data_IF_817191665951
#
_entry.id   IF_817191665951
#
_cell.length_a   1.000
_cell.length_b   1.000
_cell.length_c   1.000
_cell.angle_alpha   90.00
_cell.angle_beta   90.00
_cell.angle_gamma   90.00
#
_symmetry.space_group_name_H-M   'P 1'
#
loop_
_entity.id
_entity.type
_entity.pdbx_description
1 polymer ?
#
# COMPACT_ATOMS: atom_id res chain seq x y z
N UNK A 1 11.54 -5.21 -1.22
CA UNK A 1 10.75 -4.94 -2.54
C UNK A 1 10.48 -3.81 -2.62
N UNK A 2 10.58 -3.59 -3.86
CA UNK A 2 11.16 -2.00 -4.35
C UNK A 2 9.82 -1.61 -4.17
N UNK A 3 9.96 -0.06 -3.80
CA UNK A 3 8.89 0.48 -3.17
C UNK A 3 8.03 0.92 -4.20
N UNK A 4 6.73 0.70 -4.33
CA UNK A 4 5.57 0.53 -5.51
C UNK A 4 5.30 1.84 -5.93
N UNK A 5 5.69 2.19 -7.13
CA UNK A 5 5.65 3.18 -8.04
C UNK A 5 4.36 3.68 -8.09
N UNK A 6 4.04 5.50 -7.63
CA UNK A 6 2.62 5.82 -8.55
C UNK A 6 2.86 5.99 -9.99
N UNK A 7 1.59 5.54 -10.66
CA UNK A 7 1.38 5.46 -11.89
C UNK A 7 1.79 6.52 -13.17
N UNK A 8 1.79 7.83 -12.51
CA UNK A 8 1.83 8.63 -13.03
C UNK A 8 2.62 9.82 -12.62
N UNK A 9 3.66 10.38 -12.94
CA UNK A 9 4.35 11.48 -12.13
C UNK A 9 3.54 12.52 -11.01
N UNK A 10 4.48 12.97 -10.66
CA UNK A 10 4.16 13.58 -9.26
C UNK A 10 4.52 15.32 -10.08
N UNK A 11 3.53 16.24 -9.75
CA UNK A 11 3.62 17.38 -10.24
C UNK A 11 4.70 18.12 -9.35
N UNK A 12 5.43 19.22 -9.85
CA UNK A 12 6.65 19.65 -9.45
C UNK A 12 6.55 20.50 -8.55
N UNK A 13 5.04 21.76 -8.87
CA UNK A 13 4.78 22.42 -7.79
C UNK A 13 4.15 21.82 -6.83
N UNK A 14 3.64 20.95 -6.25
CA UNK A 14 2.74 20.62 -5.39
C UNK A 14 2.69 18.54 -5.93
N UNK A 15 3.46 18.51 -5.01
CA UNK A 15 3.95 17.00 -4.78
C UNK A 15 2.92 16.19 -4.29
N UNK A 16 2.02 16.86 -3.78
CA UNK A 16 0.87 15.50 -3.18
C UNK A 16 -0.27 15.12 -4.89
N UNK A 17 0.07 15.99 -5.66
CA UNK A 17 -0.77 15.54 -6.89
C UNK A 17 0.02 14.62 -8.10
N UNK A 18 -1.07 14.44 -8.80
CA UNK A 18 -0.04 14.26 -10.13
C UNK A 18 -0.53 14.46 -11.13
N UNK A 19 0.22 14.83 -12.79
CA UNK A 19 0.06 15.19 -13.39
C UNK A 19 -0.12 14.11 -14.90
N UNK A 20 -0.75 14.10 -15.75
CA UNK A 20 -1.15 13.59 -17.02
C UNK A 20 0.35 13.23 -17.53
N UNK A 21 1.45 12.64 -17.01
CA UNK A 21 2.54 11.92 -17.43
C UNK A 21 2.80 10.39 -16.97
N UNK A 22 3.09 9.90 -17.54
CA UNK A 22 3.37 8.01 -17.26
C UNK A 22 4.97 7.84 -16.49
N UNK A 23 5.15 7.31 -15.23
CA UNK A 23 5.91 7.24 -14.12
C UNK A 23 6.98 6.44 -15.30
N UNK A 24 8.22 6.90 -15.56
CA UNK A 24 8.98 5.53 -15.79
C UNK A 24 8.79 3.98 -15.45
N UNK A 25 8.41 3.27 -16.31
CA UNK A 25 8.55 1.69 -16.14
C UNK A 25 6.77 1.33 -15.09
N UNK A 26 6.16 2.40 -15.41
CA UNK A 26 4.32 1.94 -15.05
C UNK A 26 3.99 1.66 -16.76
N UNK A 27 4.22 2.12 -17.61
CA UNK A 27 3.40 1.67 -19.35
C UNK A 27 2.93 0.41 -19.71
N UNK A 28 3.24 -0.67 -18.57
CA UNK A 28 2.97 -1.74 -18.88
C UNK A 28 1.11 -1.77 -18.07
N UNK A 29 0.88 -0.66 -17.41
CA UNK A 29 -0.43 -0.54 -16.47
C UNK A 29 -1.40 0.18 -17.91
N UNK A 30 -1.05 0.85 -17.90
CA UNK A 30 -1.63 1.89 -19.35
C UNK A 30 -2.11 1.24 -21.07
N UNK A 31 -0.64 0.02 -21.32
CA UNK A 31 -1.06 -1.15 -22.20
C UNK A 31 -1.59 -2.05 -21.79
N UNK A 32 -2.50 -2.82 -20.70
CA UNK A 32 -3.70 -3.11 -19.83
C UNK A 32 -3.12 -4.48 -19.57
N UNK A 33 -1.61 -4.52 -19.83
CA UNK A 33 -1.02 -5.95 -19.25
C UNK A 33 -1.06 -6.24 -17.53
N UNK A 34 -1.84 -5.58 -16.71
CA UNK A 34 -1.69 -5.58 -15.02
C UNK A 34 -3.16 -5.63 -14.67
N UNK A 35 -3.86 -6.51 -13.98
CA UNK A 35 -5.13 -6.36 -13.35
C UNK A 35 -4.86 -5.48 -12.02
N UNK A 36 -5.97 -4.64 -12.00
CA UNK A 36 -6.05 -3.46 -10.95
C UNK A 36 -7.10 -4.18 -9.74
N UNK A 37 -6.80 -3.55 -8.49
CA UNK A 37 -7.08 -4.12 -7.31
C UNK A 37 -7.34 -3.06 -6.51
N UNK A 38 -8.33 -3.67 -5.52
CA UNK A 38 -8.20 -2.53 -4.22
C UNK A 38 -7.04 -1.94 -3.76
N UNK A 39 -7.03 -0.82 -3.88
CA UNK A 39 -6.12 -0.33 -2.24
C UNK A 39 -6.64 -0.16 -1.03
N UNK A 40 -6.50 -0.83 -0.33
CA UNK A 40 -7.06 -0.84 1.48
C UNK A 40 -6.33 0.35 1.66
N UNK A 41 -6.68 1.35 2.74
CA UNK A 41 -6.88 2.30 3.73
C UNK A 41 -5.95 1.40 5.02
N UNK A 42 -4.92 0.99 5.18
CA UNK A 42 -4.35 0.23 6.60
C UNK A 42 -2.97 0.28 7.02
N UNK A 43 -2.53 -0.55 7.60
CA UNK A 43 -0.96 -0.66 7.90
C UNK A 43 -0.53 -2.07 6.86
N UNK A 44 0.59 -2.30 6.42
CA UNK A 44 0.87 -3.07 5.55
C UNK A 44 1.59 -4.01 6.52
N UNK A 45 1.50 -5.33 6.45
CA UNK A 45 1.93 -6.43 7.44
C UNK A 45 2.27 -7.13 6.59
N UNK A 46 3.36 -8.25 7.26
CA UNK A 46 4.16 -9.83 6.42
C UNK A 46 3.98 -10.75 7.17
N UNK A 47 3.60 -12.13 6.92
CA UNK A 47 3.51 -13.56 7.75
C UNK A 47 4.91 -14.08 6.98
N UNK A 48 5.70 -14.25 7.33
CA UNK A 48 6.95 -14.92 6.61
C UNK A 48 7.83 -16.03 7.86
N UNK A 49 7.77 -17.44 7.34
CA UNK A 49 8.79 -18.29 8.16
C UNK A 49 7.94 -18.27 9.58
N UNK A 50 6.52 -18.35 10.08
CA UNK A 50 5.90 -18.22 10.77
C UNK A 50 5.91 -17.19 11.52
N UNK A 51 6.12 -16.13 11.25
CA UNK A 51 6.38 -14.33 12.12
C UNK A 51 5.73 -13.75 11.37
N UNK A 52 5.24 -12.71 11.99
CA UNK A 52 4.42 -11.99 11.61
C UNK A 52 5.15 -10.32 12.32
N UNK A 53 5.13 -9.32 10.82
CA UNK A 53 6.03 -8.70 10.75
C UNK A 53 5.06 -7.25 10.37
N UNK A 54 5.49 -6.07 10.93
CA UNK A 54 4.72 -4.56 10.21
C UNK A 54 5.83 -3.94 9.64
N UNK A 55 5.14 -2.79 8.68
CA UNK A 55 5.78 -2.43 7.96
C UNK A 55 6.69 -1.03 8.47
N UNK A 56 7.57 -0.99 8.38
CA UNK A 56 8.35 0.52 8.99
C UNK A 56 9.21 1.24 8.43
N UNK A 57 8.47 2.60 8.30
CA UNK A 57 9.31 3.49 7.50
C UNK A 57 10.58 4.37 8.30
N UNK A 58 11.93 4.18 8.06
CA UNK A 58 12.61 5.38 8.96
C UNK A 58 13.28 6.07 8.11
N UNK A 59 13.05 7.67 8.62
CA UNK A 59 13.06 8.92 8.13
C UNK A 59 14.77 9.28 7.82
N UNK A 60 14.72 9.86 6.99
CA UNK A 60 16.46 10.40 7.17
C UNK A 60 17.14 11.27 8.22
N UNK A 61 17.90 10.79 8.61
CA UNK A 61 19.24 10.91 9.87
C UNK A 61 18.30 10.55 11.22
N UNK A 62 17.10 9.65 11.38
CA UNK A 62 16.65 8.91 12.30
C UNK A 62 17.45 7.98 12.64
N UNK A 63 17.47 7.53 13.87
CA UNK A 63 18.07 6.07 14.45
C UNK A 63 17.15 4.97 14.08
N UNK A 64 18.07 4.25 13.72
CA UNK A 64 17.50 2.81 12.77
C UNK A 64 16.93 2.06 14.16
N UNK A 65 15.69 1.86 14.78
CA UNK A 65 14.89 0.92 15.62
C UNK A 65 16.05 -0.58 15.98
N UNK A 66 16.02 -0.64 17.03
CA UNK A 66 16.54 -2.94 17.14
C UNK A 66 15.76 -3.03 16.68
N UNK A 67 16.00 -4.51 15.90
CA UNK A 67 15.57 -5.56 15.11
C UNK A 67 14.71 -4.67 13.46
N UNK A 68 14.84 -3.65 13.18
CA UNK A 68 14.70 -3.51 12.00
C UNK A 68 15.51 -3.66 10.69
N UNK A 69 14.90 -4.82 9.88
CA UNK A 69 14.98 -5.47 9.23
C UNK A 69 14.83 -4.90 7.79
N UNK A 70 15.84 -3.54 7.50
CA UNK A 70 15.89 -3.46 5.90
C UNK A 70 15.48 -3.88 4.64
N UNK A 71 14.53 -3.43 4.00
CA UNK A 71 14.62 -4.33 2.48
C UNK A 71 15.21 -2.69 1.48
N UNK A 72 14.63 -1.35 1.53
CA UNK A 72 14.88 -0.41 0.62
C UNK A 72 15.48 0.67 1.23
N UNK A 73 16.43 1.68 0.76
CA UNK A 73 16.63 2.52 0.71
C UNK A 73 16.45 3.51 -0.23
N UNK A 74 15.53 4.40 -0.41
CA UNK A 74 15.05 5.23 -1.22
C UNK A 74 15.76 6.73 -1.09
N UNK A 75 16.98 6.64 -2.43
CA UNK A 75 18.67 7.31 -2.37
C UNK A 75 18.07 8.84 -2.74
N UNK A 76 16.82 9.21 -3.00
CA UNK A 76 15.94 10.12 -3.32
C UNK A 76 15.84 10.99 -2.07
N UNK A 77 15.42 10.27 -1.15
CA UNK A 77 14.28 11.15 0.16
C UNK A 77 15.31 10.73 1.24
N UNK A 78 16.53 9.82 1.49
CA UNK A 78 17.10 9.10 2.28
C UNK A 78 16.28 8.10 2.92
N UNK A 79 15.30 8.17 2.55
CA UNK A 79 14.14 7.13 3.80
C UNK A 79 14.35 5.60 3.54
N UNK A 80 14.52 5.08 4.53
CA UNK A 80 14.96 3.77 4.99
C UNK A 80 13.45 2.95 5.15
N UNK A 81 12.95 1.70 4.21
CA UNK A 81 11.93 1.06 4.29
C UNK A 81 12.27 -0.70 4.63
N UNK A 82 11.17 -1.24 5.23
CA UNK A 82 11.31 -2.63 5.94
C UNK A 82 10.31 -2.77 6.88
N UNK A 83 10.76 -4.10 7.77
CA UNK A 83 9.84 -5.36 8.27
C UNK A 83 10.59 -4.65 9.94
N UNK A 84 9.53 -4.83 11.27
CA UNK A 84 9.88 -5.06 12.43
C UNK A 84 9.14 -6.00 12.65
N UNK A 85 9.73 -7.17 13.44
CA UNK A 85 8.73 -8.06 13.96
C UNK A 85 7.79 -7.20 14.87
N UNK A 86 6.70 -8.14 15.12
CA UNK A 86 5.25 -7.64 16.02
C UNK A 86 5.45 -8.22 17.15
N UNK A 87 6.20 -7.52 18.72
CA UNK A 87 6.32 -8.20 19.76
C UNK A 87 4.99 -8.03 20.05
N UNK A 88 4.09 -9.25 20.84
CA UNK A 88 2.88 -9.36 21.37
C UNK A 88 2.94 -8.00 23.00
N UNK A 89 4.23 -8.32 23.62
CA UNK A 89 4.27 -7.48 24.68
C UNK A 89 4.53 -6.23 24.64
N UNK A 90 4.47 -5.58 23.40
CA UNK A 90 4.41 -4.01 23.26
C UNK A 90 3.02 -3.48 23.20
N UNK A 91 2.67 -2.72 23.69
CA UNK A 91 1.10 -2.11 24.01
C UNK A 91 0.83 -1.42 22.70
N UNK A 92 1.81 -0.69 21.90
CA UNK A 92 1.76 -0.95 20.38
C UNK A 92 1.58 -1.21 18.96
N UNK A 93 1.84 -2.59 19.87
CA UNK A 93 0.99 -3.98 18.69
C UNK A 93 -0.03 -4.04 19.32
N UNK A 94 -0.86 -4.31 20.15
CA UNK A 94 -2.15 -4.19 20.51
C UNK A 94 -3.21 -4.34 19.45
N UNK A 95 -3.37 -3.50 18.55
CA UNK A 95 -4.39 -3.67 17.32
C UNK A 95 -3.72 -4.97 16.25
N UNK A 96 -2.06 -4.97 16.25
CA UNK A 96 -1.63 -6.27 15.46
C UNK A 96 -1.95 -7.30 15.82
N UNK A 97 -1.72 -7.43 16.69
CA UNK A 97 -2.38 -8.79 17.70
C UNK A 97 -3.49 -9.04 17.87
N UNK A 98 -4.33 -8.60 17.88
CA UNK A 98 -5.80 -8.58 17.55
C UNK A 98 -6.65 -8.97 16.55
N UNK A 99 -5.74 -8.53 15.33
CA UNK A 99 -6.05 -8.98 14.25
C UNK A 99 -5.30 -10.24 13.75
N UNK A 100 -4.76 -10.63 14.48
CA UNK A 100 -3.54 -11.98 13.91
C UNK A 100 -4.36 -13.03 14.30
N UNK A 101 -3.86 -14.28 13.37
CA UNK A 101 -4.97 -15.65 13.24
C UNK A 101 -3.15 -16.20 13.05
N UNK A 102 -3.48 -17.30 14.01
CA UNK A 102 -2.23 -18.21 13.67
C UNK A 102 -2.47 -19.29 12.55
N UNK A 103 -3.54 -19.40 12.07
CA UNK A 103 -3.95 -20.30 10.73
C UNK A 103 -3.61 -19.63 9.36
N UNK A 104 -3.38 -18.25 9.53
CA UNK A 104 -3.00 -17.19 8.35
C UNK A 104 -1.46 -17.50 7.32
N UNK A 105 -1.99 -17.98 6.30
CA UNK A 105 -0.46 -18.17 5.10
C UNK A 105 0.34 -17.43 5.19
N UNK A 106 1.45 -17.38 4.84
CA UNK A 106 2.63 -16.73 4.13
C UNK A 106 1.74 -15.92 3.38
N UNK A 107 2.52 -14.47 3.25
CA UNK A 107 1.99 -13.29 2.76
C UNK A 107 2.31 -12.07 3.36
N UNK A 108 1.74 -11.10 2.65
CA UNK A 108 1.23 -10.04 2.60
C UNK A 108 -0.35 -9.81 3.09
N UNK A 109 -0.31 -8.88 4.32
CA UNK A 109 -1.72 -8.25 4.04
C UNK A 109 -2.13 -6.69 4.29
N UNK A 110 -2.96 -6.23 4.42
CA UNK A 110 -3.34 -4.93 5.04
C UNK A 110 -3.85 -4.84 6.42
N UNK A 111 -3.66 -4.38 7.08
CA UNK A 111 -4.45 -4.77 8.48
C UNK A 111 -5.31 -2.96 8.60
N UNK A 112 -6.48 -3.56 8.74
CA UNK A 112 -7.63 -2.60 8.81
C UNK A 112 -8.38 -3.26 10.12
N UNK A 113 -9.04 -1.56 10.26
CA UNK A 113 -9.97 -1.85 11.85
C UNK A 113 -10.47 -0.95 12.49
N UNK A 114 -11.19 -0.65 13.45
CA UNK A 114 -11.43 0.38 14.31
C UNK A 114 -10.89 1.45 14.58
N UNK A 115 -9.16 1.13 14.90
CA UNK A 115 -8.21 2.08 15.38
C UNK A 115 -7.13 2.15 14.20
N UNK A 116 -7.65 1.70 13.22
CA UNK A 116 -6.61 2.02 11.74
C UNK A 116 -6.95 2.82 10.86
N UNK A 117 -6.28 3.80 10.84
CA UNK A 117 -6.33 5.02 9.65
C UNK A 117 -7.76 5.37 9.98
N UNK A 118 -7.91 5.58 10.57
CA UNK A 118 -9.80 6.25 11.34
C UNK A 118 -10.90 5.38 10.17
N UNK A 119 -10.64 3.84 10.52
CA UNK A 119 -11.63 2.97 9.60
C UNK A 119 -12.13 3.39 8.78
N UNK A 120 -11.51 4.10 7.76
CA UNK A 120 -11.97 4.50 6.47
C UNK A 120 -12.58 3.14 5.42
N UNK A 121 -11.92 2.01 6.10
CA UNK A 121 -12.74 -0.10 5.37
C UNK A 121 -13.64 -0.10 6.28
N UNK A 122 -14.61 1.01 7.38
CA UNK A 122 -16.05 0.31 7.90
C UNK A 122 -15.58 -1.04 8.29
N UNK A 123 -14.57 -1.70 8.97
CA UNK A 123 -14.42 -3.06 9.55
C UNK A 123 -14.68 -2.99 10.94
N UNK A 124 -15.79 -3.71 11.15
CA UNK A 124 -16.28 -3.95 13.08
C UNK A 124 -14.95 -4.46 13.60
N UNK A 125 -14.38 -5.25 13.58
CA UNK A 125 -13.03 -5.64 14.23
C UNK A 125 -11.31 -5.39 13.33
N UNK A 126 -10.51 -5.50 14.18
CA UNK A 126 -9.12 -5.80 13.45
C UNK A 126 -9.17 -7.11 12.55
N UNK A 127 -8.55 -7.06 11.35
CA UNK A 127 -8.83 -7.47 10.50
C UNK A 127 -7.60 -7.70 9.76
N UNK A 128 -6.49 -8.62 9.32
CA UNK A 128 -5.85 -8.87 8.39
C UNK A 128 -6.36 -9.40 6.76
N UNK A 129 -6.28 -8.26 5.73
CA UNK A 129 -7.06 -8.44 4.58
C UNK A 129 -6.04 -9.25 3.73
N UNK A 130 -5.33 -10.17 3.09
CA UNK A 130 -4.97 -10.69 2.22
C UNK A 130 -4.90 -10.47 1.14
N UNK A 131 -3.35 -9.68 0.51
CA UNK A 131 -3.37 -8.75 -0.53
C UNK A 131 -3.48 -9.46 -1.86
N UNK A 132 -3.46 -10.93 -1.56
CA UNK A 132 -3.58 -11.78 -2.92
C UNK A 132 -5.20 -11.52 -3.39
N UNK A 133 -6.08 -11.39 -2.38
CA UNK A 133 -7.74 -11.97 -2.10
C UNK A 133 -8.47 -10.38 -2.21
N UNK A 134 -7.62 -9.14 -2.48
CA UNK A 134 -7.76 -7.83 -2.94
C UNK A 134 -8.91 -7.98 -3.97
N UNK A 135 -10.22 -7.52 -3.99
CA UNK A 135 -10.88 -6.94 -4.33
C UNK A 135 -10.08 -6.95 -5.98
N UNK A 136 -10.77 -7.08 -7.01
CA UNK A 136 -10.51 -7.29 -8.51
C UNK A 136 -11.62 -6.03 -9.23
N UNK A 137 -10.85 -5.69 -9.75
CA UNK A 137 -11.61 -4.34 -10.82
C UNK A 137 -11.35 -4.89 -12.29
N UNK A 138 -12.29 -5.28 -12.91
CA UNK A 138 -11.69 -5.40 -15.01
C UNK A 138 -12.21 -4.05 -15.32
N UNK A 139 -12.74 -3.12 -15.26
CA UNK A 139 -13.25 -1.96 -16.38
C UNK A 139 -12.59 -0.84 -15.56
N UNK A 140 -11.99 -0.81 -14.93
CA UNK A 140 -10.79 0.36 -14.99
C UNK A 140 -10.41 1.06 -16.00
N UNK A 141 -9.98 2.36 -16.66
CA UNK A 141 -10.05 2.86 -17.76
C UNK A 141 -8.50 2.86 -17.52
N UNK A 142 -7.98 3.14 -19.20
CA UNK A 142 -6.43 3.61 -18.80
C UNK A 142 -5.76 4.36 -19.51
N UNK A 143 -6.40 5.74 -19.07
CA UNK A 143 -6.02 7.03 -19.18
C UNK A 143 -6.34 7.63 -17.84
N UNK A 144 -5.83 8.99 -17.85
CA UNK A 144 -5.56 9.63 -16.71
C UNK A 144 -7.02 10.04 -16.37
N UNK A 145 -7.59 10.72 -17.10
CA UNK A 145 -9.35 11.18 -16.99
C UNK A 145 -9.83 10.27 -16.35
N UNK A 146 -9.46 9.17 -17.30
CA UNK A 146 -10.59 8.03 -17.05
C UNK A 146 -10.42 7.16 -15.92
N UNK A 147 -9.29 7.38 -15.34
CA UNK A 147 -9.28 6.91 -14.09
C UNK A 147 -9.50 7.50 -12.45
N UNK A 148 -9.26 8.85 -13.00
CA UNK A 148 -9.85 10.11 -11.81
C UNK A 148 -11.21 9.96 -11.77
N UNK A 149 -11.95 9.98 -13.22
CA UNK A 149 -13.57 9.92 -13.20
C UNK A 149 -13.92 8.46 -12.69
N UNK A 150 -13.18 7.34 -12.55
CA UNK A 150 -13.47 6.19 -12.58
C UNK A 150 -13.54 5.65 -10.38
N UNK A 151 -12.65 6.86 -10.24
CA UNK A 151 -11.93 6.71 -8.83
C UNK A 151 -13.50 7.53 -8.24
N UNK A 152 -13.35 8.77 -8.66
CA UNK A 152 -14.61 9.47 -8.05
C UNK A 152 -15.71 9.22 -7.30
N UNK A 153 -16.31 8.14 -7.74
CA UNK A 153 -17.69 7.75 -7.23
C UNK A 153 -17.52 6.49 -6.37
N UNK A 154 -16.13 5.70 -6.30
CA UNK A 154 -15.80 4.80 -5.23
C UNK A 154 -15.04 4.89 -4.44
N UNK A 155 -15.74 4.74 -2.99
CA UNK A 155 -15.31 4.43 -1.56
C UNK A 155 -14.10 2.99 -1.47
N UNK A 156 -12.60 3.93 -1.81
CA UNK A 156 -11.78 3.19 -1.67
C UNK A 156 -10.38 4.46 -1.67
N UNK A 157 -9.27 3.84 -1.07
CA UNK A 157 -8.18 4.91 -1.10
C UNK A 157 -7.99 5.22 -2.84
N UNK A 158 -7.61 4.09 -3.21
CA UNK A 158 -6.86 3.99 -4.81
C UNK A 158 -6.83 2.33 -5.69
N UNK A 159 -6.01 2.25 -6.28
CA UNK A 159 -6.15 1.06 -7.08
C UNK A 159 -4.52 0.55 -6.79
N UNK A 160 -4.29 -0.88 -6.53
CA UNK A 160 -2.85 -1.08 -6.81
C UNK A 160 -2.68 -2.28 -8.35
N UNK A 161 -1.97 -1.97 -8.89
CA UNK A 161 -1.88 -2.54 -10.50
C UNK A 161 -1.02 -3.65 -10.74
N UNK A 162 -1.15 -5.00 -10.69
CA UNK A 162 -0.38 -5.90 -10.45
C UNK A 162 0.36 -6.94 -11.85
N UNK A 163 1.21 -7.11 -12.13
CA UNK A 163 1.51 -7.60 -13.37
C UNK A 163 1.98 -8.98 -13.01
N UNK A 164 1.82 -10.01 -13.99
CA UNK A 164 2.05 -11.23 -14.16
C UNK A 164 3.90 -11.50 -13.48
N UNK A 165 4.79 -11.00 -14.20
CA UNK A 165 5.94 -10.51 -13.39
C UNK A 165 5.80 -10.49 -12.58
N UNK A 166 5.30 -10.10 -11.40
CA UNK A 166 5.75 -9.47 -10.11
C UNK A 166 6.04 -7.89 -9.65
N UNK A 167 5.83 -7.17 -11.16
CA UNK A 167 5.74 -5.43 -10.83
C UNK A 167 4.63 -4.70 -10.40
N UNK A 168 4.84 -4.15 -9.49
CA UNK A 168 3.27 -3.77 -8.73
C UNK A 168 3.43 -2.04 -9.09
N UNK A 169 2.20 -1.46 -9.79
CA UNK A 169 2.20 0.48 -9.43
C UNK A 169 0.62 0.42 -8.73
N UNK A 170 0.96 1.55 -8.04
CA UNK A 170 -0.26 2.45 -7.65
C UNK A 170 -0.61 3.58 -7.86
N UNK A 171 -2.01 4.11 -7.84
CA UNK A 171 -2.86 5.53 -8.04
C UNK A 171 -3.67 5.60 -6.57
N UNK A 172 -3.65 7.03 -5.93
CA UNK A 172 -5.16 6.76 -5.24
C UNK A 172 -5.68 8.17 -5.13
N UNK A 173 -6.82 8.37 -4.81
CA UNK A 173 -7.61 9.43 -4.64
C UNK A 173 -7.31 10.39 -4.46
N UNK A 174 -6.34 10.90 -3.68
CA UNK A 174 -5.57 12.32 -3.30
C UNK A 174 -4.58 12.65 -3.83
N UNK A 175 -3.94 11.25 -5.19
CA UNK A 175 -2.77 11.85 -6.13
C UNK A 175 -3.77 12.84 -6.83
N UNK A 176 -5.05 12.71 -7.39
CA UNK A 176 -5.92 13.32 -8.21
C UNK A 176 -6.38 14.50 -7.39
N UNK A 177 -6.40 14.57 -6.02
CA UNK A 177 -7.28 15.86 -5.33
C UNK A 177 -8.50 15.43 -5.02
N UNK A 178 -8.59 14.62 -5.04
CA UNK A 178 -10.19 13.96 -4.68
C UNK A 178 -10.14 13.32 -2.77
N UNK A 179 -11.40 13.78 -2.93
CA UNK A 179 -11.04 13.06 -1.43
C UNK A 179 -12.01 11.53 -1.24
N UNK A 180 -11.37 10.84 -0.26
CA UNK A 180 -12.53 9.70 0.03
C UNK A 180 -13.33 10.23 1.24
#
# INVERSE_FOLDING_TARGET
MKKTPTIFKRDEQDRKKVIDEVYPGCEWVFAGEGVATRKYDGTCVKIEDGKYFKRREVKKGKSIPDGFIQEVLDETTGKRFGWMEVDPELAENKWHMEAFDASLTPGTYELVGPKIQGNLEGYETHTLVKHSDAEKYDDVPRSFSGISQWLEDKDVEGLVFHHPDGRMAKIKKRDFGLKR
#
